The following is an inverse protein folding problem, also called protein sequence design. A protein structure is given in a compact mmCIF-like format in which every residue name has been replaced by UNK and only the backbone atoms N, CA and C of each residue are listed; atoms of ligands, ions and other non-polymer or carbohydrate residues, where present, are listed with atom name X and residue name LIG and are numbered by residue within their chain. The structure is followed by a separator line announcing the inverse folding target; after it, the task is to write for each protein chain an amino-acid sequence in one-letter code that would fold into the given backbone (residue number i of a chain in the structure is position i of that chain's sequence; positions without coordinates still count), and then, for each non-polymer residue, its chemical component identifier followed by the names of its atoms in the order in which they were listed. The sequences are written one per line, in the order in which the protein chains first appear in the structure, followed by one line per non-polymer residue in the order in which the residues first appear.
data_IF_108286643389
#
_entry.id   IF_108286643389
#
_cell.length_a   1.000
_cell.length_b   1.000
_cell.length_c   1.000
_cell.angle_alpha   90.00
_cell.angle_beta   90.00
_cell.angle_gamma   90.00
#
_symmetry.space_group_name_H-M   'P 1'
#
loop_
_entity.id
_entity.type
_entity.pdbx_description
1 polymer ?
#
# COMPACT_ATOMS: atom_id res chain seq x y z
N UNK A 1 18.67 -0.02 -5.95
CA UNK A 1 18.11 -1.58 -5.86
C UNK A 1 17.86 -2.01 -7.56
N UNK A 2 18.10 -2.89 -8.14
CA UNK A 2 17.76 -3.17 -9.18
C UNK A 2 16.70 -3.57 -8.94
N UNK A 3 15.23 -3.73 -9.68
CA UNK A 3 13.76 -4.54 -9.18
C UNK A 3 14.10 -5.74 -9.56
N UNK A 4 13.56 -6.39 -8.57
CA UNK A 4 13.70 -7.88 -8.78
C UNK A 4 13.00 -8.29 -9.74
N UNK A 5 13.67 -9.14 -10.47
CA UNK A 5 13.05 -9.48 -11.45
C UNK A 5 11.63 -10.67 -11.47
N UNK A 6 10.99 -9.96 -12.14
CA UNK A 6 9.24 -11.02 -11.68
C UNK A 6 9.39 -12.14 -11.80
N UNK A 7 10.11 -13.24 -12.75
CA UNK A 7 10.23 -14.99 -12.29
C UNK A 7 11.26 -15.01 -11.08
N UNK A 8 11.91 -14.17 -10.35
CA UNK A 8 12.37 -14.84 -8.95
C UNK A 8 11.06 -14.63 -7.85
N UNK A 9 10.33 -13.69 -8.51
CA UNK A 9 9.78 -13.32 -7.26
C UNK A 9 7.84 -14.25 -7.18
N UNK A 10 8.16 -14.59 -9.01
CA UNK A 10 6.80 -15.70 -9.19
C UNK A 10 7.59 -17.02 -8.65
N UNK A 11 9.03 -17.48 -8.67
CA UNK A 11 9.20 -18.87 -8.06
C UNK A 11 9.00 -18.91 -6.62
N UNK A 12 9.32 -17.66 -5.92
CA UNK A 12 9.22 -17.47 -4.57
C UNK A 12 7.78 -17.34 -4.14
N UNK A 13 6.83 -16.84 -4.93
CA UNK A 13 5.85 -16.36 -5.12
C UNK A 13 4.97 -17.59 -4.80
N UNK A 14 5.19 -18.43 -5.82
CA UNK A 14 4.21 -19.73 -6.12
C UNK A 14 4.48 -20.88 -4.21
N UNK A 15 6.12 -21.01 -3.68
CA UNK A 15 6.23 -21.22 -2.71
C UNK A 15 5.41 -20.62 -1.41
N UNK A 16 5.63 -19.50 -1.36
CA UNK A 16 4.56 -18.56 -0.96
C UNK A 16 3.18 -18.60 -0.75
N UNK A 17 2.56 -18.42 -2.06
CA UNK A 17 1.06 -18.80 -2.47
C UNK A 17 0.73 -19.77 -2.12
N UNK A 18 2.05 -21.13 -2.19
CA UNK A 18 1.03 -22.42 -1.79
C UNK A 18 1.44 -22.51 0.20
N UNK A 19 2.21 -21.82 0.21
CA UNK A 19 1.70 -21.61 2.16
C UNK A 19 0.38 -20.87 2.29
N UNK A 20 0.25 -19.97 1.57
CA UNK A 20 -1.02 -19.10 2.02
C UNK A 20 -2.09 -19.81 1.59
N UNK A 21 -2.39 -20.32 0.57
CA UNK A 21 -3.42 -21.70 -0.15
C UNK A 21 -3.76 -22.62 0.84
N UNK A 22 -2.56 -23.19 1.48
CA UNK A 22 -3.01 -24.09 1.93
C UNK A 22 -3.20 -23.51 4.29
N UNK A 23 -3.62 -22.39 3.85
CA UNK A 23 -3.83 -21.52 4.62
C UNK A 23 -5.47 -21.35 4.04
N UNK A 24 -6.19 -22.24 3.93
CA UNK A 24 -8.12 -21.78 4.16
C UNK A 24 -8.33 -20.93 4.65
N UNK A 25 -9.29 -19.51 4.12
CA UNK A 25 -9.90 -18.45 4.02
C UNK A 25 -9.83 -18.65 5.50
N UNK A 26 -9.84 -19.14 6.37
CA UNK A 26 -10.57 -20.02 7.47
C UNK A 26 -9.70 -20.05 8.85
N UNK A 27 -7.81 -20.35 8.31
CA UNK A 27 -6.55 -20.54 9.18
C UNK A 27 -6.55 -19.32 9.26
N UNK A 28 -7.31 -18.76 10.89
CA UNK A 28 -8.02 -17.77 11.29
C UNK A 28 -6.30 -17.17 12.25
N UNK A 29 -6.20 -16.37 12.06
CA UNK A 29 -5.14 -15.60 12.90
C UNK A 29 -5.10 -16.65 14.65
N UNK A 30 -3.91 -17.44 14.76
CA UNK A 30 -3.73 -18.20 16.15
C UNK A 30 -2.24 -17.95 16.53
N UNK A 31 -2.63 -16.35 17.41
CA UNK A 31 -1.07 -15.99 17.82
C UNK A 31 -0.12 -16.60 18.90
N UNK A 32 -0.75 -18.15 19.15
CA UNK A 32 0.16 -19.23 19.11
C UNK A 32 0.99 -19.63 18.04
N UNK A 33 0.79 -19.74 17.11
CA UNK A 33 0.82 -20.29 15.67
C UNK A 33 2.05 -19.43 14.81
N UNK A 34 1.23 -18.19 14.66
CA UNK A 34 2.12 -17.17 13.96
C UNK A 34 3.32 -16.77 14.30
N UNK A 35 4.57 -16.62 13.70
CA UNK A 35 5.62 -16.08 13.97
C UNK A 35 5.84 -14.57 14.61
N UNK A 36 4.92 -14.11 15.47
CA UNK A 36 4.69 -12.56 15.78
C UNK A 36 5.50 -12.45 17.01
N UNK A 37 6.36 -11.50 17.32
CA UNK A 37 7.10 -10.93 18.29
C UNK A 37 6.26 -11.29 19.73
N UNK A 38 7.01 -10.74 20.81
CA UNK A 38 6.21 -11.28 22.03
C UNK A 38 5.12 -9.51 22.21
N UNK A 39 6.08 -8.91 21.97
CA UNK A 39 5.03 -7.22 22.03
C UNK A 39 3.83 -7.37 21.20
N UNK A 40 4.01 -8.16 19.66
CA UNK A 40 2.44 -7.81 18.75
C UNK A 40 1.41 -8.46 19.38
N UNK A 41 1.99 -10.18 20.22
CA UNK A 41 1.48 -10.96 20.78
C UNK A 41 0.54 -10.55 22.29
N UNK A 42 1.31 -9.35 22.70
CA UNK A 42 0.82 -9.13 23.97
C UNK A 42 -0.40 -7.99 23.78
N UNK A 43 0.38 -6.99 22.63
CA UNK A 43 -0.88 -6.15 22.16
C UNK A 43 -2.37 -6.61 21.64
N UNK A 44 -1.96 -8.05 21.27
CA UNK A 44 -3.19 -8.59 20.46
C UNK A 44 -4.18 -8.75 21.83
N UNK A 45 -3.36 -9.78 22.48
CA UNK A 45 -4.44 -10.13 23.53
C UNK A 45 -4.76 -9.41 24.61
N UNK A 46 -4.02 -7.85 25.09
CA UNK A 46 -4.36 -7.43 25.93
C UNK A 46 -5.26 -6.43 25.20
N UNK A 47 -5.25 -5.94 23.87
CA UNK A 47 -6.18 -5.33 22.98
C UNK A 47 -5.76 -3.87 23.37
N UNK A 48 -4.49 -4.22 23.68
CA UNK A 48 -3.44 -2.78 23.44
C UNK A 48 -2.85 -1.90 22.32
N UNK A 49 -2.90 -0.65 22.44
CA UNK A 49 -2.17 0.35 21.65
C UNK A 49 -1.02 0.35 20.87
N UNK A 50 -0.67 -0.66 19.63
CA UNK A 50 0.56 -0.62 19.24
C UNK A 50 0.85 0.49 18.26
N UNK A 51 1.96 0.94 18.04
CA UNK A 51 2.17 2.13 16.84
C UNK A 51 2.31 1.49 15.52
N UNK A 52 1.74 1.80 14.68
CA UNK A 52 1.42 1.40 12.83
C UNK A 52 1.50 2.37 11.93
N UNK A 53 2.07 1.72 10.93
CA UNK A 53 1.74 3.27 9.44
C UNK A 53 1.24 1.42 8.85
N UNK A 54 -0.06 2.45 8.20
CA UNK A 54 -1.16 2.25 7.72
C UNK A 54 -0.88 2.84 6.08
N UNK A 55 -1.21 2.18 5.12
CA UNK A 55 -0.84 2.07 3.62
C UNK A 55 -2.55 1.79 3.11
N UNK A 56 -2.98 2.95 2.52
CA UNK A 56 -4.35 2.59 1.88
C UNK A 56 -3.54 2.46 0.09
N UNK A 57 -3.88 1.12 -0.91
CA UNK A 57 -3.78 1.57 -2.30
C UNK A 57 -5.21 1.65 -2.35
N UNK A 58 -4.94 2.08 -4.26
CA UNK A 58 -6.32 1.94 -4.96
C UNK A 58 -6.18 2.33 -6.11
N UNK A 59 -7.01 1.72 -6.52
CA UNK A 59 -6.55 1.93 -8.62
C UNK A 59 -7.52 3.31 -8.88
N UNK A 60 -7.22 3.84 -9.48
CA UNK A 60 -8.26 5.19 -9.90
C UNK A 60 -8.80 4.95 -10.93
N UNK A 61 -9.96 5.28 -11.16
CA UNK A 61 -11.00 5.02 -11.93
C UNK A 61 -11.12 3.53 -12.62
N UNK A 62 -10.91 2.89 -11.65
CA UNK A 62 -11.40 1.23 -11.93
C UNK A 62 -12.89 1.01 -12.19
N UNK A 63 -13.90 1.66 -11.73
CA UNK A 63 -15.31 1.94 -12.29
C UNK A 63 -15.46 1.74 -14.02
N UNK A 64 -14.48 3.31 -14.20
CA UNK A 64 -13.75 3.60 -15.42
C UNK A 64 -13.65 2.19 -16.45
N UNK A 65 -12.62 1.61 -15.80
CA UNK A 65 -11.89 0.58 -16.49
C UNK A 65 -12.43 -0.87 -16.81
N UNK A 66 -13.70 -1.00 -15.64
CA UNK A 66 -14.35 -1.88 -15.51
C UNK A 66 -16.01 -1.76 -16.63
N UNK A 67 -15.80 -0.64 -16.69
CA UNK A 67 -17.32 0.11 -17.45
C UNK A 67 -16.76 -0.66 -19.14
N UNK A 68 -15.60 0.35 -19.11
CA UNK A 68 -15.02 0.61 -20.83
C UNK A 68 -14.05 -1.17 -20.80
N UNK A 69 -14.13 -2.21 -20.34
CA UNK A 69 -13.76 -3.20 -20.56
C UNK A 69 -14.24 -4.08 -21.78
N UNK A 70 -13.70 -4.59 -22.98
CA UNK A 70 -13.89 -5.65 -23.87
C UNK A 70 -14.78 -6.84 -23.52
N UNK A 71 -14.01 -7.34 -22.10
CA UNK A 71 -13.65 -8.82 -21.68
C UNK A 71 -13.61 -8.33 -20.17
N UNK A 72 -15.07 -9.08 -19.46
CA UNK A 72 -15.26 -8.27 -17.97
C UNK A 72 -14.44 -9.87 -17.01
N UNK A 73 -14.53 -10.79 -17.45
CA UNK A 73 -13.52 -11.92 -17.03
C UNK A 73 -12.03 -11.89 -17.10
N UNK A 74 -11.50 -11.01 -18.24
CA UNK A 74 -10.44 -11.07 -18.49
C UNK A 74 -10.07 -9.49 -17.36
N UNK A 75 -10.76 -8.69 -17.14
CA UNK A 75 -11.03 -7.40 -16.31
C UNK A 75 -10.33 -8.23 -14.66
N UNK A 76 -11.41 -8.89 -14.39
CA UNK A 76 -11.17 -10.03 -13.17
C UNK A 76 -10.05 -10.65 -12.66
N UNK A 77 -9.27 -11.41 -14.23
CA UNK A 77 -8.15 -12.15 -14.14
C UNK A 77 -6.96 -11.22 -13.80
N UNK A 78 -6.99 -10.12 -14.91
CA UNK A 78 -5.85 -8.93 -14.45
C UNK A 78 -5.69 -8.30 -12.86
N UNK A 79 -6.71 -8.52 -12.15
CA UNK A 79 -7.30 -7.81 -11.03
C UNK A 79 -6.95 -8.63 -9.95
N UNK A 80 -7.01 -10.08 -10.01
CA UNK A 80 -6.70 -11.28 -9.03
C UNK A 80 -5.18 -11.69 -9.61
N UNK A 81 -4.58 -11.43 -10.70
CA UNK A 81 -3.17 -11.18 -11.08
C UNK A 81 -2.46 -10.29 -10.24
N UNK A 82 -2.55 -8.49 -9.98
CA UNK A 82 -2.54 -7.79 -9.31
C UNK A 82 -2.91 -8.11 -8.10
N UNK A 83 -3.46 -8.85 -7.43
CA UNK A 83 -3.78 -9.01 -5.66
C UNK A 83 -3.03 -9.91 -5.53
N UNK A 84 -2.62 -10.61 -6.59
CA UNK A 84 -1.91 -11.80 -5.69
C UNK A 84 -0.25 -11.36 -5.57
N UNK A 85 0.40 -10.81 -6.63
CA UNK A 85 1.44 -9.51 -6.34
C UNK A 85 1.76 -9.11 -5.50
N UNK A 86 0.41 -7.85 -5.44
CA UNK A 86 0.40 -7.26 -4.41
C UNK A 86 1.01 -7.75 -3.11
N UNK A 87 -0.22 -9.39 -2.23
CA UNK A 87 0.23 -9.74 -1.30
C UNK A 87 1.85 -9.75 -0.99
N UNK A 88 2.37 -10.43 -2.15
CA UNK A 88 3.85 -10.96 -2.50
C UNK A 88 4.79 -10.30 -2.28
N UNK A 89 4.79 -9.09 -2.59
CA UNK A 89 5.32 -7.22 -2.88
C UNK A 89 5.41 -7.15 -0.93
N UNK A 90 4.18 -6.97 -0.29
CA UNK A 90 3.62 -6.55 0.67
C UNK A 90 4.04 -7.48 1.93
N UNK A 91 4.37 -8.91 1.44
CA UNK A 91 5.24 -9.84 2.41
C UNK A 91 6.72 -9.87 2.44
N UNK A 92 6.88 -9.64 1.45
CA UNK A 92 8.71 -9.44 1.06
C UNK A 92 9.07 -8.47 1.49
N UNK A 93 8.69 -7.20 1.72
CA UNK A 93 8.34 -6.00 2.79
C UNK A 93 7.96 -6.24 4.16
N UNK A 94 7.70 -7.13 4.73
CA UNK A 94 7.20 -7.58 6.32
C UNK A 94 6.19 -6.54 6.40
N UNK A 95 4.95 -6.37 5.39
CA UNK A 95 4.09 -6.25 6.15
C UNK A 95 3.17 -6.62 6.08
N UNK A 96 1.70 -6.16 6.51
CA UNK A 96 0.13 -7.05 6.75
C UNK A 96 -0.68 -6.48 6.00
N UNK A 97 -1.56 -7.73 5.40
CA UNK A 97 -2.60 -7.30 5.01
C UNK A 97 -4.02 -7.54 5.73
N UNK A 98 -4.61 -6.22 5.65
CA UNK A 98 -5.63 -5.93 6.77
C UNK A 98 -7.06 -6.54 5.73
N UNK A 99 -7.54 -5.67 4.72
CA UNK A 99 -8.19 -6.44 3.63
C UNK A 99 -8.24 -5.34 2.35
N UNK A 100 -9.19 -6.12 1.27
CA UNK A 100 -9.55 -5.96 0.32
C UNK A 100 -10.67 -4.90 0.14
N UNK A 101 -10.36 -4.00 -0.43
CA UNK A 101 -11.89 -2.93 -0.50
C UNK A 101 -12.58 -2.50 -1.81
N UNK A 102 -12.41 -3.92 -3.08
CA UNK A 102 -12.70 -4.10 -3.97
C UNK A 102 -12.20 -3.69 -5.60
N UNK A 103 -11.24 -2.48 -5.31
CA UNK A 103 -10.57 -2.18 -6.08
C UNK A 103 -8.97 -1.70 -5.88
N UNK A 104 -8.98 -1.70 -4.25
CA UNK A 104 -7.99 -1.33 -3.38
C UNK A 104 -7.80 -1.90 -2.19
N UNK A 105 -6.52 -2.02 -1.36
CA UNK A 105 -5.82 -2.46 -0.15
C UNK A 105 -6.16 -1.52 0.66
N UNK A 106 -6.10 -1.86 1.67
CA UNK A 106 -5.23 -1.50 2.97
C UNK A 106 -4.54 -2.68 4.03
N UNK A 107 -3.24 -2.64 4.30
CA UNK A 107 -2.28 -3.00 4.52
C UNK A 107 -1.35 -2.11 5.51
N UNK A 108 -0.22 -2.79 6.45
CA UNK A 108 -0.05 -1.79 8.02
C UNK A 108 1.34 -2.58 7.80
N UNK A 109 2.11 -2.44 8.75
CA UNK A 109 3.82 -2.16 9.52
C UNK A 109 3.06 -2.23 10.53
N UNK A 110 3.97 -2.89 11.87
CA UNK A 110 3.43 -2.74 13.22
C UNK A 110 5.30 -2.34 13.30
N UNK A 111 5.18 -1.18 13.98
CA UNK A 111 6.31 -0.61 14.43
C UNK A 111 7.14 -0.80 16.06
N UNK A 112 7.73 -1.81 15.55
CA UNK A 112 8.22 -2.19 17.49
C UNK A 112 9.44 -1.67 17.76
N UNK A 113 10.74 -1.16 16.69
CA UNK A 113 12.08 -0.64 16.86
C UNK A 113 11.54 0.73 16.34
N UNK A 114 12.36 1.00 15.27
CA UNK A 114 13.06 2.10 14.23
C UNK A 114 11.53 2.62 13.64
N UNK A 115 11.25 3.70 13.75
CA UNK A 115 10.04 4.11 13.07
C UNK A 115 10.69 4.65 11.50
N UNK A 116 12.08 5.12 11.57
CA UNK A 116 12.51 5.43 10.57
C UNK A 116 12.77 4.01 9.67
N UNK A 117 13.22 3.17 10.00
CA UNK A 117 13.56 1.62 9.21
C UNK A 117 12.11 1.28 8.52
N UNK A 118 11.18 1.45 9.84
CA UNK A 118 10.32 1.08 8.82
C UNK A 118 9.21 1.53 7.87
N UNK A 119 9.32 2.80 8.14
CA UNK A 119 9.44 3.95 6.90
C UNK A 119 9.92 3.80 5.33
N UNK A 120 11.14 3.24 5.92
CA UNK A 120 12.13 3.16 4.47
C UNK A 120 11.46 2.01 3.92
N UNK A 121 11.04 0.83 5.11
CA UNK A 121 10.77 -0.14 4.15
C UNK A 121 9.16 -0.10 3.45
N UNK A 122 8.49 0.44 3.80
CA UNK A 122 6.98 1.11 3.40
C UNK A 122 7.14 1.97 2.34
N UNK A 123 8.00 2.86 2.29
CA UNK A 123 8.42 3.45 0.32
C UNK A 123 8.67 2.74 -0.27
N UNK A 124 9.56 1.59 0.34
CA UNK A 124 10.28 0.97 -0.97
C UNK A 124 9.46 -0.46 -1.85
N UNK A 125 8.48 -0.46 -0.39
CA UNK A 125 7.38 -1.16 -0.85
C UNK A 125 6.09 -0.72 -1.80
N UNK A 126 5.92 1.21 -1.58
CA UNK A 126 4.94 1.78 -2.05
C UNK A 126 5.62 1.95 -3.81
N UNK A 127 7.00 2.58 -3.75
CA UNK A 127 7.82 2.42 -4.98
C UNK A 127 7.41 1.18 -6.04
N UNK A 128 7.60 -0.34 -5.34
CA UNK A 128 7.65 -1.43 -6.27
C UNK A 128 6.53 -1.69 -6.47
N UNK A 129 5.56 -1.46 -5.74
CA UNK A 129 3.70 -1.75 -6.20
C UNK A 129 3.50 -0.50 -7.42
N UNK A 130 3.71 0.18 -7.36
CA UNK A 130 3.82 1.51 -8.39
C UNK A 130 4.76 1.05 -9.67
N UNK A 131 6.02 0.85 -9.57
CA UNK A 131 6.03 0.27 -10.81
C UNK A 131 6.01 -0.92 -11.97
N UNK A 132 5.38 -2.13 -10.56
CA UNK A 132 4.71 -2.87 -11.14
C UNK A 132 3.64 -2.63 -11.98
N UNK A 133 2.06 -1.71 -11.21
CA UNK A 133 1.01 -1.45 -11.91
C UNK A 133 1.53 -1.08 -13.33
N UNK A 134 2.70 0.33 -13.36
CA UNK A 134 2.68 0.66 -14.58
C UNK A 134 3.28 0.03 -15.43
N UNK A 135 4.00 -0.82 -15.38
CA UNK A 135 4.83 -1.26 -15.77
C UNK A 135 4.01 -2.83 -16.77
N UNK A 136 3.07 -3.36 -15.76
CA UNK A 136 2.44 -4.71 -16.06
C UNK A 136 0.86 -4.73 -16.23
N UNK A 137 0.34 -4.12 -15.06
CA UNK A 137 -1.46 -4.09 -15.08
C UNK A 137 -1.45 -3.29 -15.55
N UNK A 138 -1.11 -1.70 -15.36
CA UNK A 138 -1.97 -0.85 -16.45
C UNK A 138 -2.24 -0.80 -18.17
N UNK A 139 -1.02 -2.17 -19.10
CA UNK A 139 -0.93 -2.08 -20.29
C UNK A 139 -2.15 -3.15 -20.19
N UNK A 140 -1.81 -3.97 -19.48
CA UNK A 140 -2.66 -5.57 -19.50
C UNK A 140 -4.29 -4.54 -19.40
N UNK A 141 -4.22 -3.61 -18.00
CA UNK A 141 -6.22 -3.51 -17.99
C UNK A 141 -6.34 -2.32 -19.86
N UNK A 142 -5.52 -1.55 -20.02
CA UNK A 142 -5.64 -0.88 -21.25
C UNK A 142 -6.06 -1.88 -23.00
N UNK A 143 -5.00 -2.89 -22.72
CA UNK A 143 -5.31 -3.76 -23.76
C UNK A 143 -6.71 -4.66 -23.76
N UNK A 144 -7.50 -4.46 -22.65
CA UNK A 144 -8.91 -5.19 -22.72
C UNK A 144 -10.05 -3.94 -22.53
N UNK A 145 -9.63 -2.60 -23.25
CA UNK A 145 -10.58 -1.60 -23.17
C UNK A 145 -10.77 -0.91 -24.29
N UNK A 146 -12.32 -0.26 -24.67
CA UNK A 146 -12.91 0.24 -25.95
C UNK A 146 -12.06 1.13 -25.43
N UNK A 147 -12.32 2.08 -25.09
CA UNK A 147 -11.34 3.46 -24.78
C UNK A 147 -10.61 3.54 -23.49
N UNK A 148 -9.50 4.24 -23.37
CA UNK A 148 -8.69 4.57 -22.09
C UNK A 148 -9.09 5.68 -21.70
N UNK A 149 -9.76 5.87 -20.20
CA UNK A 149 -10.09 6.92 -19.82
C UNK A 149 -8.94 7.67 -19.00
N UNK A 150 -8.76 8.67 -19.07
CA UNK A 150 -7.17 9.43 -18.62
C UNK A 150 -7.91 9.08 -16.95
N UNK A 151 -6.71 9.25 -16.74
CA UNK A 151 -6.06 9.01 -14.93
C UNK A 151 -6.00 7.99 -14.63
N UNK A 152 -5.78 6.80 -15.80
CA UNK A 152 -6.07 5.27 -14.57
C UNK A 152 -4.43 5.33 -13.94
N UNK A 153 -4.52 4.42 -12.96
CA UNK A 153 -3.03 4.99 -11.93
C UNK A 153 -3.25 4.31 -10.36
N UNK A 154 -2.48 3.91 -10.11
CA UNK A 154 -2.43 3.79 -8.42
C UNK A 154 -2.33 5.19 -7.58
N UNK A 155 -3.26 5.10 -6.74
CA UNK A 155 -3.35 6.11 -5.76
C UNK A 155 -2.61 5.88 -4.54
N UNK A 156 -1.90 6.45 -3.47
CA UNK A 156 -1.56 5.90 -2.21
C UNK A 156 -1.84 6.38 -0.86
N UNK A 157 -2.15 6.12 -0.09
CA UNK A 157 -2.24 7.34 1.58
C UNK A 157 -1.31 6.70 2.55
N UNK A 158 -0.53 7.30 3.27
CA UNK A 158 -0.09 7.09 4.41
C UNK A 158 -0.41 7.24 5.48
N UNK A 159 -0.74 6.53 6.84
CA UNK A 159 -1.12 7.55 7.96
C UNK A 159 0.18 6.63 8.70
N UNK A 160 0.25 7.60 10.40
CA UNK A 160 0.70 6.93 11.23
C UNK A 160 0.55 7.02 12.30
N UNK A 161 0.46 6.11 13.57
CA UNK A 161 -0.16 6.35 14.94
C UNK A 161 -0.43 4.97 15.56
N UNK A 162 -1.21 5.52 16.93
CA UNK A 162 -1.48 4.27 17.28
C UNK A 162 -2.99 3.43 17.27
N UNK A 163 -2.65 1.78 16.55
CA UNK A 163 -3.45 1.08 16.72
C UNK A 163 -4.29 0.14 17.62
N UNK A 164 -5.02 -0.67 17.35
CA UNK A 164 -5.52 -1.83 17.74
C UNK A 164 -5.32 -2.83 16.87
N UNK A 165 -5.27 -3.99 17.68
CA UNK A 165 -5.09 -5.03 16.43
C UNK A 165 -6.29 -5.84 17.77
N UNK A 166 -7.29 -6.79 16.76
CA UNK A 166 -8.25 -7.27 17.21
C UNK A 166 -8.61 -8.61 16.12
N UNK A 167 -8.89 -9.62 16.65
CA UNK A 167 -9.67 -10.48 15.97
C UNK A 167 -11.19 -10.50 15.76
N UNK A 168 -11.36 -10.20 14.32
CA UNK A 168 -12.76 -9.38 14.03
C UNK A 168 -13.33 -11.10 13.01
N UNK A 169 -14.18 -11.94 13.12
CA UNK A 169 -14.70 -13.13 12.82
C UNK A 169 -13.57 -14.14 12.27
N UNK A 170 -12.82 -13.79 13.14
CA UNK A 170 -11.13 -14.58 12.52
C UNK A 170 -10.28 -14.25 11.88
N UNK A 171 -10.24 -13.53 11.11
CA UNK A 171 -9.38 -12.57 10.69
C UNK A 171 -8.58 -11.73 11.87
N UNK A 172 -7.26 -11.20 11.96
CA UNK A 172 -6.97 -10.23 12.41
C UNK A 172 -7.09 -8.87 11.53
N UNK A 173 -7.84 -7.93 12.33
CA UNK A 173 -8.06 -6.65 11.70
C UNK A 173 -6.99 -5.68 12.65
N UNK A 174 -6.75 -4.44 11.91
CA UNK A 174 -6.23 -3.58 13.12
C UNK A 174 -7.18 -1.76 12.52
N UNK A 175 -7.42 -1.38 13.67
CA UNK A 175 -8.46 -0.56 14.09
C UNK A 175 -7.90 0.47 14.55
N UNK A 176 -7.85 2.20 14.24
CA UNK A 176 -7.61 3.38 14.71
C UNK A 176 -7.48 4.18 13.74
N UNK A 177 -7.37 5.62 14.46
CA UNK A 177 -7.59 6.93 13.25
C UNK A 177 -6.77 6.60 12.10
N UNK A 178 -5.14 5.95 12.03
CA UNK A 178 -4.60 5.95 10.97
C UNK A 178 -5.11 5.24 9.79
N UNK A 179 -5.88 4.18 10.10
CA UNK A 179 -6.48 3.71 9.00
C UNK A 179 -7.54 4.75 8.32
N UNK A 180 -8.23 5.63 8.74
CA UNK A 180 -9.29 6.92 8.35
C UNK A 180 -8.53 7.94 7.70
N UNK A 181 -7.05 8.14 8.35
CA UNK A 181 -6.70 9.33 7.73
C UNK A 181 -5.72 8.75 6.41
N UNK A 182 -4.97 7.21 5.92
CA UNK A 182 -4.63 6.43 4.67
C UNK A 182 -6.02 6.95 4.04
N UNK A 183 -7.00 6.07 4.12
CA UNK A 183 -7.85 6.37 3.42
C UNK A 183 -8.18 7.67 2.86
N UNK A 184 -8.52 8.51 3.48
CA UNK A 184 -8.48 9.99 3.56
C UNK A 184 -7.26 10.82 2.39
N UNK A 185 -6.33 10.14 2.94
CA UNK A 185 -5.13 10.97 1.73
C UNK A 185 -5.20 9.83 0.39
N UNK A 186 -5.71 8.48 0.45
CA UNK A 186 -5.77 7.84 -0.34
C UNK A 186 -6.66 8.55 -1.34
N UNK A 187 -7.90 8.95 -1.22
CA UNK A 187 -9.03 9.67 -1.84
C UNK A 187 -8.57 10.78 -2.77
N UNK A 188 -8.05 11.37 -1.93
CA UNK A 188 -7.32 12.98 -2.54
C UNK A 188 -6.27 12.67 -3.40
N UNK A 189 -5.54 11.52 -2.99
CA UNK A 189 -4.30 11.29 -4.10
C UNK A 189 -4.75 11.15 -5.66
N UNK A 190 -3.77 11.82 -6.16
CA UNK A 190 -3.92 11.95 -7.55
C UNK A 190 -2.71 10.64 -8.22
N UNK A 191 -3.56 10.02 -9.15
CA UNK A 191 -2.62 8.77 -9.69
C UNK A 191 -0.93 8.53 -9.69
N UNK A 192 -0.48 7.61 -9.73
CA UNK A 192 1.06 7.23 -9.40
C UNK A 192 1.68 8.63 -8.76
N UNK A 193 1.20 8.89 -7.45
CA UNK A 193 1.63 9.57 -6.31
C UNK A 193 1.11 8.91 -5.19
N UNK A 194 2.05 9.32 -3.74
CA UNK A 194 1.86 8.91 -2.63
C UNK A 194 1.21 10.40 -1.56
N UNK A 195 0.13 9.93 -0.82
CA UNK A 195 0.41 11.19 0.16
C UNK A 195 0.40 10.78 1.25
N UNK A 196 0.85 11.43 2.32
CA UNK A 196 1.45 11.34 3.27
C UNK A 196 0.25 12.03 4.27
N UNK A 197 -0.06 11.48 5.06
CA UNK A 197 -0.91 12.38 6.34
C UNK A 197 -0.06 12.87 7.54
N UNK A 198 0.18 14.11 6.54
CA UNK A 198 1.41 14.97 7.68
C UNK A 198 1.57 16.19 7.90
N UNK A 199 1.45 16.40 9.34
CA UNK A 199 1.67 17.38 10.09
C UNK A 199 2.67 18.05 10.70
N UNK A 200 2.93 18.90 10.62
CA UNK A 200 4.63 19.57 11.15
C UNK A 200 4.36 18.50 12.77
N UNK A 201 5.63 18.11 12.98
CA UNK A 201 5.80 17.47 14.26
C UNK A 201 5.50 16.30 13.85
N UNK A 202 4.81 15.44 12.73
CA UNK A 202 4.95 13.97 12.59
C UNK A 202 5.99 13.48 12.18
N UNK A 203 5.58 12.21 13.38
CA UNK A 203 6.91 11.06 12.61
C UNK A 203 6.79 10.80 11.25
N UNK A 204 6.08 10.56 10.26
CA UNK A 204 6.15 10.47 9.01
C UNK A 204 6.94 11.38 7.98
N UNK A 205 7.19 12.84 8.29
CA UNK A 205 7.79 13.92 8.03
C UNK A 205 9.41 13.34 8.47
N UNK A 206 9.74 12.86 9.29
CA UNK A 206 10.74 12.53 9.73
C UNK A 206 11.31 11.40 9.08
N UNK A 207 10.59 10.59 9.33
CA UNK A 207 10.87 9.16 8.49
C UNK A 207 11.07 9.45 7.15
N UNK A 208 10.37 10.02 6.82
CA UNK A 208 10.65 10.72 5.11
C UNK A 208 12.01 11.35 4.95
N UNK A 209 12.12 12.45 5.55
CA UNK A 209 13.09 12.89 4.86
C UNK A 209 13.91 12.06 5.51
N UNK A 210 14.31 11.09 5.93
CA UNK A 210 16.03 10.40 6.23
C UNK A 210 15.49 9.74 4.99
N UNK A 211 14.49 8.67 4.87
CA UNK A 211 14.67 7.48 3.72
C UNK A 211 14.84 8.35 2.26
N UNK A 212 14.26 9.38 2.12
CA UNK A 212 14.15 9.91 0.89
C UNK A 212 16.22 10.61 0.38
N UNK A 213 16.57 10.43 1.40
CA UNK A 213 18.23 10.58 1.34
C UNK A 213 18.98 9.19 0.71
N UNK A 214 18.08 8.27 0.94
CA UNK A 214 19.12 6.92 0.88
C UNK A 214 18.33 6.50 -0.13
N UNK A 215 17.39 6.28 -0.75
CA UNK A 215 16.52 6.14 -2.41
C UNK A 215 17.36 5.83 -3.23
N UNK A 216 17.44 4.88 -4.18
CA UNK A 216 18.17 4.77 -4.78
C UNK A 216 18.77 5.70 -6.02
N UNK A 217 19.64 5.87 -6.42
CA UNK A 217 20.53 6.92 -7.11
C UNK A 217 19.24 6.60 -8.90
N UNK A 218 18.70 5.23 -8.96
CA UNK A 218 17.73 5.89 -10.12
C UNK A 218 16.44 6.37 -10.00
N UNK A 219 16.07 5.87 -8.69
CA UNK A 219 14.52 6.70 -8.33
C UNK A 219 14.79 8.14 -7.77
N UNK A 220 14.46 9.13 -8.79
CA UNK A 220 13.80 10.51 -8.34
C UNK A 220 12.37 10.76 -7.53
N UNK A 221 12.19 12.06 -6.84
CA UNK A 221 10.92 12.03 -6.12
C UNK A 221 11.18 13.73 -5.97
N UNK A 222 9.40 13.85 -5.97
CA UNK A 222 9.18 15.32 -6.13
C UNK A 222 8.45 15.46 -4.76
N UNK A 223 8.45 16.25 -3.59
CA UNK A 223 7.79 16.51 -2.38
C UNK A 223 6.85 18.01 -2.71
N UNK A 224 5.55 17.52 -2.81
CA UNK A 224 4.66 19.05 -2.96
C UNK A 224 3.90 19.21 -1.66
N UNK A 225 3.87 20.02 -0.69
CA UNK A 225 2.55 20.30 0.10
C UNK A 225 1.47 20.69 -0.33
N UNK A 226 0.57 20.09 -0.15
CA UNK A 226 -1.16 20.48 -0.16
C UNK A 226 -1.72 20.45 0.69
N UNK A 227 -2.95 21.53 0.75
CA UNK A 227 -3.77 21.24 1.87
C UNK A 227 -4.84 20.70 1.61
N UNK A 228 -5.34 19.51 2.03
CA UNK A 228 -6.59 18.72 2.01
C UNK A 228 -7.56 18.91 2.81
N UNK A 229 -8.86 19.11 2.56
CA UNK A 229 -9.88 18.90 3.10
C UNK A 229 -10.29 17.55 3.40
N UNK A 230 -10.82 17.23 4.21
CA UNK A 230 -11.58 16.10 4.58
C UNK A 230 -12.49 15.99 5.40
N UNK A 231 -13.71 15.36 6.07
CA UNK A 231 -14.50 15.55 6.95
C UNK A 231 -14.42 15.84 8.42
N UNK A 232 -13.21 15.25 8.99
CA UNK A 232 -12.41 15.38 9.50
C UNK A 232 -11.62 16.47 10.19
N UNK A 233 -11.73 17.41 8.48
CA UNK A 233 -10.53 18.87 8.93
C UNK A 233 -10.81 19.62 7.87
N UNK A 234 -12.58 20.19 7.61
CA UNK A 234 -12.61 20.67 6.93
C UNK A 234 -12.00 22.17 6.47
N UNK A 235 -11.67 22.69 7.09
CA UNK A 235 -10.61 23.63 7.02
C UNK A 235 -8.92 23.33 6.57
N UNK A 236 -8.95 22.42 5.80
CA UNK A 236 -7.51 21.61 5.43
C UNK A 236 -6.80 21.46 6.27
N UNK A 237 -6.32 20.32 6.16
CA UNK A 237 -5.15 19.49 6.76
C UNK A 237 -3.79 19.53 5.68
N UNK A 238 -2.80 19.92 6.05
CA UNK A 238 -1.49 20.03 5.53
C UNK A 238 -0.86 18.42 5.21
N UNK A 239 -0.79 17.96 3.65
CA UNK A 239 -0.35 16.58 3.94
C UNK A 239 0.88 17.23 2.57
N UNK A 240 1.42 15.94 2.57
CA UNK A 240 2.57 16.20 1.35
C UNK A 240 2.44 15.16 0.16
N UNK A 241 1.97 15.37 -0.88
CA UNK A 241 2.60 14.66 -1.86
C UNK A 241 3.50 14.28 -2.50
N UNK A 242 4.09 13.51 -3.15
CA UNK A 242 5.04 12.46 -2.98
C UNK A 242 5.21 11.97 -4.15
N UNK A 243 5.38 12.23 -5.54
CA UNK A 243 5.70 11.72 -6.59
C UNK A 243 7.27 11.13 -7.11
N UNK A 244 6.91 10.06 -7.64
CA UNK A 244 8.33 9.02 -7.74
C UNK A 244 8.45 8.76 -9.54
N UNK A 245 9.22 9.23 -9.52
CA UNK A 245 9.95 8.91 -11.22
C UNK A 245 11.07 8.17 -11.14
N UNK A 246 11.20 7.48 -12.69
CA UNK A 246 12.73 6.91 -12.72
C UNK A 246 13.53 8.12 -13.33
N UNK A 247 14.72 8.28 -12.98
CA UNK A 247 15.67 9.68 -13.93
C UNK A 247 15.75 9.05 -14.87
N UNK A 248 15.84 9.77 -15.86
CA UNK A 248 15.70 10.27 -17.22
C UNK A 248 14.48 9.74 -17.55
N UNK A 249 13.28 9.02 -17.71
CA UNK A 249 11.96 9.44 -17.69
C UNK A 249 11.47 10.46 -17.93
N UNK A 250 11.03 11.58 -19.07
CA UNK A 250 10.42 12.96 -19.37
C UNK A 250 8.97 12.35 -18.92
N UNK A 251 8.41 13.36 -17.80
CA UNK A 251 7.50 13.79 -16.94
C UNK A 251 6.49 13.51 -18.51
N UNK A 252 5.37 12.78 -18.30
CA UNK A 252 3.97 12.62 -19.52
C UNK A 252 2.88 13.60 -18.58
N UNK A 253 3.21 14.93 -18.78
CA UNK A 253 1.88 15.59 -18.54
C UNK A 253 0.17 15.02 -18.83
#
# INVERSE_FOLDING_TARGET
MNPIPMKALIAEGEEIEHQFRSHAPLDRFDPTRTNVSPSIRKAITEISAIEAIVVTVDIRRSSSVLKESIDVPQYARTLDDFVAEFRTVLHYHGGWFDKFTGDGFICYWLVEKSFGEHMETVLDFCCSVMDNFRTYYYPAFVANMRNEPSGIGLSIGIDAGPCYLTPIVGDLTIIGSPIVGAVRMCDTCPPYHLMLNAYPGSRLLEGMSTTCARLSDDIAYRVETRSVETKEYPQGQVSYSVEFFRKGERMFF
#
